data_IF_889543512338
#
_entry.id   IF_889543512338
#
_cell.length_a   1.000
_cell.length_b   1.000
_cell.length_c   1.000
_cell.angle_alpha   90.00
_cell.angle_beta   90.00
_cell.angle_gamma   90.00
#
_symmetry.space_group_name_H-M   'P 1'
#
loop_
_entity.id
_entity.type
_entity.pdbx_description
1 polymer ?
#
# COMPACT_ATOMS: atom_id res chain seq x y z
N UNK A 1 10.14 35.67 22.47
CA UNK A 1 11.00 34.47 22.55
C UNK A 1 10.08 33.51 21.94
N UNK A 2 10.93 33.19 20.80
CA UNK A 2 9.90 32.59 19.54
C UNK A 2 10.41 30.74 19.80
N UNK A 3 9.07 30.39 20.38
CA UNK A 3 9.12 28.96 20.96
C UNK A 3 9.51 27.72 18.97
N UNK A 4 10.71 27.47 18.98
CA UNK A 4 10.87 26.34 18.27
C UNK A 4 10.30 25.04 18.71
N UNK A 5 9.45 24.98 18.40
CA UNK A 5 8.55 23.36 18.57
C UNK A 5 8.94 22.69 16.81
N UNK A 6 9.56 22.23 17.36
CA UNK A 6 10.64 20.79 16.30
C UNK A 6 9.10 20.12 15.97
N UNK A 7 8.73 20.08 14.93
CA UNK A 7 7.64 19.36 14.40
C UNK A 7 8.41 17.72 14.48
N UNK A 8 7.96 16.83 15.50
CA UNK A 8 7.85 15.32 15.86
C UNK A 8 7.13 14.89 14.46
N UNK A 9 8.10 14.46 13.99
CA UNK A 9 7.61 13.65 12.37
C UNK A 9 6.44 12.23 13.18
N UNK A 10 5.33 12.30 12.08
CA UNK A 10 3.85 12.10 12.29
C UNK A 10 4.23 10.41 13.04
N UNK A 11 4.96 9.14 12.32
CA UNK A 11 5.17 8.52 12.58
C UNK A 11 5.76 8.31 14.53
N UNK A 12 6.08 9.43 14.53
CA UNK A 12 6.48 9.32 16.62
C UNK A 12 5.41 9.17 17.02
N UNK A 13 4.48 9.92 16.34
CA UNK A 13 3.14 10.37 17.04
C UNK A 13 2.35 9.02 17.45
N UNK A 14 2.48 7.96 16.39
CA UNK A 14 1.73 6.98 16.43
C UNK A 14 1.65 5.72 17.93
N UNK A 15 0.64 5.34 17.61
CA UNK A 15 0.38 3.97 19.35
C UNK A 15 1.74 3.83 19.16
N UNK A 16 1.50 2.91 18.06
CA UNK A 16 2.71 1.42 17.44
C UNK A 16 4.11 2.19 17.73
N UNK A 17 4.21 3.22 17.33
CA UNK A 17 5.85 3.70 17.56
C UNK A 17 6.08 4.32 18.92
N UNK A 18 4.93 4.56 20.08
CA UNK A 18 5.41 5.05 21.04
C UNK A 18 5.18 3.67 22.19
N UNK A 19 4.67 2.67 22.11
CA UNK A 19 4.87 1.26 22.03
C UNK A 19 5.79 0.89 21.73
N UNK A 20 6.48 0.75 20.93
CA UNK A 20 7.52 0.04 20.61
C UNK A 20 8.95 0.71 21.03
N UNK A 21 8.43 2.04 21.40
CA UNK A 21 9.94 3.23 21.73
C UNK A 21 9.92 2.74 23.05
N UNK A 22 8.52 2.81 23.92
CA UNK A 22 8.41 2.53 25.64
C UNK A 22 9.30 1.00 25.31
N UNK A 23 8.56 -0.05 24.70
CA UNK A 23 9.09 -1.53 25.31
C UNK A 23 10.52 -1.22 24.84
N UNK A 24 11.34 -0.98 23.66
CA UNK A 24 12.66 -0.63 23.38
C UNK A 24 13.74 0.22 25.08
N UNK A 25 12.86 0.83 25.25
CA UNK A 25 13.92 1.87 26.36
C UNK A 25 13.83 0.90 27.51
N UNK A 26 12.44 -0.14 27.74
CA UNK A 26 12.44 -1.17 29.07
C UNK A 26 13.82 -2.47 29.16
N UNK A 27 14.23 -3.10 27.59
CA UNK A 27 14.83 -4.28 27.30
C UNK A 27 16.99 -3.55 28.00
N UNK A 28 17.13 -4.77 28.53
CA UNK A 28 18.16 -5.00 28.42
C UNK A 28 19.14 -4.67 27.26
N UNK A 29 20.55 -4.20 27.76
CA UNK A 29 21.48 -4.56 26.26
C UNK A 29 21.71 -5.69 25.64
N UNK A 30 21.75 -6.87 26.06
CA UNK A 30 21.36 -8.41 25.59
C UNK A 30 20.42 -8.51 24.92
N UNK A 31 18.76 -8.20 25.18
CA UNK A 31 17.55 -8.13 24.66
C UNK A 31 17.55 -7.39 23.82
N UNK A 32 18.28 -5.94 23.59
CA UNK A 32 18.60 -5.42 22.31
C UNK A 32 18.98 -5.76 21.23
N UNK A 33 20.09 -6.04 22.03
CA UNK A 33 20.83 -6.80 20.45
C UNK A 33 20.28 -8.72 19.85
N UNK A 34 19.55 -9.20 20.90
CA UNK A 34 18.85 -10.34 20.27
C UNK A 34 17.85 -9.74 19.59
N UNK A 35 17.23 -8.47 19.57
CA UNK A 35 15.67 -8.47 18.96
C UNK A 35 16.30 -7.41 17.53
N UNK A 36 17.83 -7.25 17.44
CA UNK A 36 18.30 -6.15 16.04
C UNK A 36 18.15 -7.53 15.21
N UNK A 37 19.64 -8.72 16.30
CA UNK A 37 19.60 -10.13 15.29
C UNK A 37 18.28 -10.71 14.78
N UNK A 38 17.10 -10.60 15.23
CA UNK A 38 15.77 -10.92 15.21
C UNK A 38 15.17 -9.86 13.66
N UNK A 39 15.11 -8.97 13.94
CA UNK A 39 14.88 -7.83 13.00
C UNK A 39 15.76 -8.04 11.88
N UNK A 40 17.27 -7.76 11.79
CA UNK A 40 18.06 -8.50 10.79
C UNK A 40 18.05 -9.22 10.15
N UNK A 41 17.65 -10.74 10.34
CA UNK A 41 17.11 -12.07 10.22
C UNK A 41 15.86 -11.69 9.08
N UNK A 42 14.52 -10.73 9.72
CA UNK A 42 13.73 -11.37 9.07
C UNK A 42 13.71 -10.12 8.09
N UNK A 43 14.67 -8.92 8.16
CA UNK A 43 15.11 -8.39 6.85
C UNK A 43 15.93 -8.59 5.71
N UNK A 44 16.72 -9.78 6.12
CA UNK A 44 17.32 -10.66 5.39
C UNK A 44 16.45 -11.62 4.71
N UNK A 45 15.49 -12.86 5.47
CA UNK A 45 14.89 -13.41 5.00
C UNK A 45 13.32 -12.61 4.36
N UNK A 46 12.85 -11.48 4.42
CA UNK A 46 12.28 -10.31 3.76
C UNK A 46 13.06 -9.89 1.96
N UNK A 47 14.46 -9.82 2.29
CA UNK A 47 15.28 -9.59 0.82
C UNK A 47 15.34 -10.81 0.79
N UNK A 48 15.56 -11.93 0.64
CA UNK A 48 16.16 -13.09 0.05
C UNK A 48 14.58 -13.62 -0.45
N UNK A 49 13.71 -13.38 -0.29
CA UNK A 49 12.46 -14.13 -0.89
C UNK A 49 11.29 -12.71 -1.35
N UNK A 50 12.30 -11.54 -1.60
CA UNK A 50 11.74 -10.69 -2.16
C UNK A 50 12.71 -10.91 -3.69
N UNK A 51 13.41 -11.87 -3.85
CA UNK A 51 14.42 -11.78 -4.81
C UNK A 51 13.62 -12.21 -6.19
N UNK A 52 12.27 -11.57 -6.54
CA UNK A 52 12.11 -11.13 -7.64
C UNK A 52 11.68 -9.78 -8.19
N UNK A 53 13.24 -9.11 -8.19
CA UNK A 53 12.63 -7.88 -9.17
C UNK A 53 13.23 -8.00 -10.77
N UNK A 54 12.25 -7.79 -11.65
CA UNK A 54 12.30 -8.21 -13.23
C UNK A 54 11.93 -9.35 -13.35
N UNK A 55 10.23 -9.11 -13.48
CA UNK A 55 9.72 -9.05 -14.55
C UNK A 55 8.59 -7.95 -14.80
N UNK A 56 8.46 -7.08 -15.21
CA UNK A 56 7.56 -6.00 -15.36
C UNK A 56 6.36 -6.20 -13.79
N UNK A 57 6.73 -4.90 -12.70
CA UNK A 57 6.05 -4.79 -11.77
C UNK A 57 4.70 -4.34 -12.08
N UNK A 58 4.72 -4.05 -13.26
CA UNK A 58 2.69 -3.63 -14.17
C UNK A 58 2.76 -4.44 -14.87
N UNK A 59 3.09 -5.95 -14.95
CA UNK A 59 2.51 -6.52 -16.06
C UNK A 59 1.24 -7.06 -15.80
N UNK A 60 0.59 -7.02 -14.94
CA UNK A 60 -0.96 -7.20 -14.71
C UNK A 60 -1.86 -5.47 -15.39
N UNK A 61 -0.75 -4.56 -15.38
CA UNK A 61 -1.56 -3.38 -16.42
C UNK A 61 -1.36 -3.59 -17.82
N UNK A 62 -0.67 -4.76 -18.55
CA UNK A 62 -0.53 -5.05 -19.95
C UNK A 62 -1.79 -5.09 -20.58
N UNK A 63 -2.82 -5.61 -19.87
CA UNK A 63 -4.36 -5.19 -20.69
C UNK A 63 -5.00 -4.03 -20.78
N UNK A 64 -4.42 -2.76 -20.06
CA UNK A 64 -5.01 -1.53 -20.00
C UNK A 64 -4.19 -0.80 -21.19
N UNK A 65 -5.00 0.35 -22.05
CA UNK A 65 -4.54 1.22 -22.59
C UNK A 65 -3.08 2.14 -21.67
N UNK A 66 -2.37 2.54 -22.74
CA UNK A 66 -1.07 3.32 -22.60
C UNK A 66 -1.85 4.46 -21.57
N UNK A 67 -2.70 5.12 -21.47
CA UNK A 67 -3.05 5.99 -21.08
C UNK A 67 -3.37 6.22 -19.57
N UNK A 68 -3.49 4.96 -18.99
CA UNK A 68 -3.78 4.05 -17.85
C UNK A 68 -2.80 3.73 -17.46
N UNK A 69 -1.91 3.17 -18.23
CA UNK A 69 -0.74 2.76 -17.44
C UNK A 69 -0.29 4.45 -16.90
N UNK A 70 -0.16 4.99 -17.98
CA UNK A 70 0.42 6.57 -17.41
C UNK A 70 0.15 6.89 -16.20
N UNK A 71 -1.26 6.72 -16.08
CA UNK A 71 -2.33 7.35 -14.78
C UNK A 71 -1.21 6.35 -13.87
N UNK A 72 -1.41 5.20 -13.77
CA UNK A 72 -1.00 4.66 -12.68
C UNK A 72 0.46 4.75 -12.37
N UNK A 73 1.70 5.15 -13.08
CA UNK A 73 2.69 5.72 -12.94
C UNK A 73 2.67 6.64 -12.59
N UNK A 74 1.68 7.96 -12.54
CA UNK A 74 1.49 8.89 -12.48
C UNK A 74 1.90 9.20 -10.58
N UNK A 75 0.21 8.29 -10.49
CA UNK A 75 0.08 8.29 -9.27
C UNK A 75 0.58 7.67 -7.87
N UNK A 76 1.66 6.76 -8.39
CA UNK A 76 2.95 6.25 -7.75
C UNK A 76 3.90 7.29 -7.83
N UNK A 77 4.26 8.36 -8.75
CA UNK A 77 5.36 8.93 -8.55
C UNK A 77 4.87 10.06 -7.70
N UNK A 78 3.53 10.02 -7.44
CA UNK A 78 3.04 11.39 -6.28
C UNK A 78 2.94 10.15 -4.89
N UNK A 79 3.41 9.43 -4.62
CA UNK A 79 3.71 8.65 -3.32
C UNK A 79 2.18 7.71 -3.19
N UNK A 80 1.55 7.29 -4.09
CA UNK A 80 0.47 5.75 -3.71
C UNK A 80 0.85 4.79 -4.93
N UNK A 81 2.17 4.22 -3.88
CA UNK A 81 2.46 2.48 -4.53
C UNK A 81 1.54 1.84 -4.59
N UNK A 82 1.03 0.72 -5.12
CA UNK A 82 0.47 0.14 -4.99
C UNK A 82 -1.30 -0.27 -5.21
N UNK A 83 -1.79 0.76 -5.86
CA UNK A 83 -3.30 1.03 -6.13
C UNK A 83 -3.88 0.05 -6.32
N UNK A 84 -2.79 -0.50 -7.23
CA UNK A 84 -3.37 -2.20 -8.18
C UNK A 84 -3.97 -3.05 -6.37
N UNK A 85 -2.95 -3.47 -5.79
CA UNK A 85 -2.68 -4.14 -5.02
C UNK A 85 -4.00 -4.05 -3.51
N UNK A 86 -4.22 -2.42 -3.59
CA UNK A 86 -5.26 -1.86 -2.60
C UNK A 86 -6.29 -2.07 -2.93
N UNK A 87 -6.63 -2.06 -4.09
CA UNK A 87 -8.30 -2.67 -4.52
C UNK A 87 -8.34 -3.78 -4.87
N UNK A 88 -6.93 -4.20 -4.57
CA UNK A 88 -7.44 -6.63 -4.55
C UNK A 88 -7.73 -7.00 -3.04
N UNK A 89 -6.74 -6.55 -2.63
CA UNK A 89 -7.27 -6.14 -1.10
C UNK A 89 -8.40 -5.49 -0.93
N UNK A 90 -8.86 -4.94 -0.93
CA UNK A 90 -10.72 -5.10 -0.83
C UNK A 90 -11.44 -5.79 -1.48
N UNK A 91 -11.43 -6.46 -2.58
CA UNK A 91 -12.01 -7.27 -2.95
C UNK A 91 -11.71 -8.69 -1.99
N UNK A 92 -10.51 -8.99 -2.03
CA UNK A 92 -10.32 -9.94 -0.99
C UNK A 92 -10.87 -10.12 0.81
N UNK A 93 -11.72 -9.04 0.85
CA UNK A 93 -11.76 -8.29 2.48
C UNK A 93 -13.13 -8.57 2.13
N UNK A 94 -13.60 -7.89 1.29
CA UNK A 94 -15.27 -7.70 0.76
C UNK A 94 -15.88 -8.69 -0.59
N UNK A 95 -16.17 -9.71 -0.38
CA UNK A 95 -16.04 -10.75 -1.12
C UNK A 95 -17.74 -10.50 -1.92
N UNK A 96 -18.49 -9.63 -1.44
CA UNK A 96 -19.64 -9.21 -2.40
C UNK A 96 -20.21 -8.17 -2.83
N UNK A 97 -18.54 -7.51 -3.15
CA UNK A 97 -18.09 -6.52 -4.05
C UNK A 97 -17.89 -7.39 -5.33
N UNK A 98 -18.86 -6.92 -6.30
CA UNK A 98 -18.87 -7.78 -7.71
C UNK A 98 -18.73 -6.97 -8.63
N UNK A 99 -18.67 -5.71 -9.20
CA UNK A 99 -18.99 -4.78 -10.27
C UNK A 99 -18.38 -3.64 -9.60
N UNK A 100 -17.42 -2.89 -11.03
CA UNK A 100 -16.03 -1.92 -10.11
C UNK A 100 -17.34 -0.78 -9.90
N UNK A 101 -18.45 -0.60 -10.06
CA UNK A 101 -18.70 1.16 -9.30
C UNK A 101 -19.32 0.73 -8.00
N UNK A 102 -19.50 -0.34 -7.53
CA UNK A 102 -19.46 -0.53 -5.88
C UNK A 102 -18.19 -0.47 -5.49
N UNK A 103 -16.90 -0.97 -6.48
CA UNK A 103 -15.65 -0.90 -5.85
C UNK A 103 -15.24 0.02 -6.03
N UNK A 104 -15.89 1.29 -6.62
CA UNK A 104 -15.22 2.55 -6.39
C UNK A 104 -15.93 3.40 -5.32
N UNK A 105 -17.25 3.44 -5.51
CA UNK A 105 -17.90 3.73 -4.53
C UNK A 105 -17.38 3.28 -3.06
N UNK A 106 -17.09 2.24 -2.80
CA UNK A 106 -16.59 1.92 -1.58
C UNK A 106 -14.94 2.58 -1.47
N UNK A 107 -14.21 2.62 -2.12
CA UNK A 107 -13.40 2.80 -2.62
C UNK A 107 -13.13 4.51 -2.46
N UNK A 108 -13.86 5.27 -3.46
CA UNK A 108 -13.89 6.70 -2.70
C UNK A 108 -14.84 6.89 -1.80
N UNK A 109 -15.64 6.81 -1.00
CA UNK A 109 -16.19 6.51 0.59
C UNK A 109 -15.03 6.53 1.75
N UNK A 110 -14.07 5.63 1.48
CA UNK A 110 -12.83 5.42 2.18
C UNK A 110 -11.42 5.87 1.91
N UNK A 111 -11.22 6.42 1.10
CA UNK A 111 -9.90 7.22 0.68
C UNK A 111 -9.72 8.11 -0.09
N UNK A 112 -11.28 8.90 -0.84
CA UNK A 112 -10.78 10.20 -0.87
C UNK A 112 -10.51 11.53 -1.02
N UNK A 113 -10.63 11.90 0.49
CA UNK A 113 -9.66 12.45 1.10
C UNK A 113 -8.20 11.93 1.24
N UNK A 114 -7.85 10.81 1.08
CA UNK A 114 -6.24 10.41 1.29
C UNK A 114 -5.75 10.24 -0.19
N UNK A 115 -6.00 10.34 -1.09
CA UNK A 115 -5.64 10.16 -2.73
C UNK A 115 -6.39 10.95 -3.33
N UNK A 116 -6.75 11.91 -3.37
CA UNK A 116 -7.40 13.22 -4.37
C UNK A 116 -7.03 13.05 -5.69
N UNK A 117 -5.84 12.64 -5.86
CA UNK A 117 -5.35 12.70 -7.40
C UNK A 117 -6.34 11.80 -8.39
N UNK A 118 -6.17 10.60 -7.18
CA UNK A 118 -6.94 9.34 -8.06
C UNK A 118 -8.38 9.91 -8.75
N UNK A 119 -9.11 10.46 -7.95
CA UNK A 119 -10.72 10.45 -8.27
C UNK A 119 -10.25 12.00 -9.60
N UNK A 120 -9.48 12.61 -9.66
CA UNK A 120 -9.33 13.74 -10.60
C UNK A 120 -9.60 13.07 -12.52
N UNK A 121 -9.31 11.76 -12.23
CA UNK A 121 -8.91 10.74 -13.28
C UNK A 121 -10.28 9.32 -13.78
N UNK A 122 -11.59 10.02 -13.00
CA UNK A 122 -12.62 8.76 -13.00
C UNK A 122 -12.94 7.36 -14.03
N UNK A 123 -12.89 8.11 -15.31
CA UNK A 123 -12.57 6.53 -16.74
C UNK A 123 -11.42 5.71 -16.24
N UNK A 124 -9.99 6.36 -15.80
CA UNK A 124 -8.42 5.41 -15.61
C UNK A 124 -9.11 4.81 -14.49
N UNK A 125 -9.73 5.51 -13.16
CA UNK A 125 -9.63 4.33 -12.22
C UNK A 125 -10.88 3.58 -12.53
N UNK A 126 -11.87 4.02 -13.28
CA UNK A 126 -13.16 2.58 -13.36
C UNK A 126 -12.26 1.58 -13.81
N UNK A 127 -11.17 1.55 -15.25
CA UNK A 127 -11.01 0.35 -16.25
C UNK A 127 -10.35 0.05 -14.93
N UNK A 128 -9.25 0.56 -13.91
CA UNK A 128 -8.31 -0.26 -13.60
C UNK A 128 -9.27 -1.44 -11.98
N UNK A 129 -10.27 -0.88 -11.92
CA UNK A 129 -11.02 -1.61 -11.06
C UNK A 129 -11.92 -2.54 -11.79
N UNK A 130 -12.39 -2.39 -13.07
CA UNK A 130 -12.61 -3.47 -13.61
C UNK A 130 -11.68 -4.85 -14.09
N UNK A 131 -10.53 -4.35 -14.25
CA UNK A 131 -9.39 -5.23 -13.85
C UNK A 131 -9.28 -6.04 -12.99
N UNK A 132 -9.76 -5.12 -11.89
CA UNK A 132 -9.37 -6.07 -10.57
C UNK A 132 -10.19 -6.99 -10.25
N UNK A 133 -11.71 -6.40 -10.55
CA UNK A 133 -13.36 -7.66 -11.11
C UNK A 133 -12.84 -8.42 -11.31
N UNK A 134 -12.46 -8.53 -12.75
CA UNK A 134 -12.12 -9.54 -13.34
C UNK A 134 -10.98 -10.41 -12.82
N UNK A 135 -10.23 -10.10 -12.94
CA UNK A 135 -8.68 -10.63 -12.03
C UNK A 135 -9.23 -11.54 -10.61
N UNK A 136 -10.05 -10.74 -9.29
CA UNK A 136 -10.73 -11.27 -8.28
C UNK A 136 -11.49 -12.69 -8.92
N UNK A 137 -12.16 -12.29 -9.84
CA UNK A 137 -13.39 -13.70 -10.49
C UNK A 137 -13.03 -14.67 -10.90
N UNK A 138 -11.82 -14.42 -12.03
CA UNK A 138 -11.07 -15.35 -12.47
C UNK A 138 -10.48 -16.88 -12.11
N UNK A 139 -10.64 -16.70 -10.06
CA UNK A 139 -10.23 -17.88 -9.07
C UNK A 139 -8.35 -18.45 -9.74
N UNK A 140 -7.75 -17.03 -9.99
CA UNK A 140 -6.10 -17.60 -10.55
C UNK A 140 -5.45 -16.85 -9.55
N UNK A 141 -5.90 -16.22 -8.37
CA UNK A 141 -4.91 -15.55 -7.68
C UNK A 141 -4.68 -15.69 -5.98
N UNK A 142 -5.96 -17.00 -5.34
CA UNK A 142 -5.08 -17.63 -4.56
C UNK A 142 -4.53 -19.03 -4.21
#
# INVERSE_FOLDING_TARGET
>A
MLNNTLDIPYYKQTIEWQSLNKIWKTLTANQKLDLESDFKSISIFLEQHTKHKDINEYSYLSSLDNETIDFVKNIISLGYPNLYHSLMAILGQHSNIRDANTLIQYYTTKYQYIRPEIFKEPLKLAKLCDLCIERAMSKSWW
#
